data_IF_065961898152
#
_entry.id   IF_065961898152
#
_cell.length_a   1.000
_cell.length_b   1.000
_cell.length_c   1.000
_cell.angle_alpha   90.00
_cell.angle_beta   90.00
_cell.angle_gamma   90.00
#
_symmetry.space_group_name_H-M   'P 1'
#
loop_
_entity.id
_entity.type
_entity.pdbx_description
1 polymer ?
#
# COMPACT_ATOMS: atom_id res chain seq x y z
N UNK A 1 21.17 -10.49 7.11
CA UNK A 1 21.03 -10.75 8.55
C UNK A 1 20.76 -9.70 9.45
N UNK A 2 19.07 -9.26 9.35
CA UNK A 2 18.35 -8.37 9.99
C UNK A 2 17.38 -8.79 10.92
N UNK A 3 17.59 -9.20 11.98
CA UNK A 3 16.90 -10.25 12.74
C UNK A 3 17.22 -9.60 14.20
N UNK A 4 17.23 -8.73 14.90
CA UNK A 4 17.69 -8.52 15.99
C UNK A 4 16.80 -6.29 16.45
N UNK A 5 16.14 -6.31 15.05
CA UNK A 5 15.53 -4.64 15.35
C UNK A 5 13.94 -4.31 15.06
N UNK A 6 13.62 -5.25 15.23
CA UNK A 6 12.33 -5.02 15.17
C UNK A 6 11.47 -5.52 13.58
N UNK A 7 12.17 -6.23 12.91
CA UNK A 7 11.59 -6.62 11.51
C UNK A 7 11.76 -5.72 10.20
N UNK A 8 11.24 -5.73 9.09
CA UNK A 8 10.50 -4.76 8.47
C UNK A 8 8.98 -4.69 8.30
N UNK A 9 8.82 -3.52 8.64
CA UNK A 9 7.14 -3.24 8.83
C UNK A 9 6.49 -3.34 7.80
N UNK A 10 6.91 -3.27 6.38
CA UNK A 10 6.57 -3.08 4.75
C UNK A 10 6.42 -4.20 4.62
N UNK A 11 6.68 -5.72 5.43
CA UNK A 11 5.99 -7.34 4.47
C UNK A 11 7.49 -7.48 3.72
N UNK A 12 8.32 -6.74 3.36
CA UNK A 12 9.53 -7.56 2.31
C UNK A 12 10.17 -8.66 2.63
N UNK A 13 9.73 -9.16 3.49
CA UNK A 13 10.45 -10.22 4.21
C UNK A 13 9.95 -11.87 3.39
N UNK A 14 8.88 -11.72 2.83
CA UNK A 14 7.43 -12.40 2.43
C UNK A 14 7.99 -12.70 0.91
N UNK A 15 8.93 -12.12 0.63
CA UNK A 15 9.58 -12.08 -0.88
C UNK A 15 10.81 -12.44 -1.28
N UNK A 16 10.98 -12.96 -1.74
CA UNK A 16 12.68 -13.74 -1.92
C UNK A 16 13.45 -13.14 -3.18
N UNK A 17 12.65 -12.71 -3.76
CA UNK A 17 13.52 -12.39 -5.41
C UNK A 17 13.50 -10.83 -5.25
N UNK A 18 14.17 -10.46 -7.13
CA UNK A 18 13.77 -9.10 -7.30
C UNK A 18 12.90 -8.79 -7.48
N UNK A 19 12.33 -7.28 -7.61
CA UNK A 19 11.05 -6.56 -7.75
C UNK A 19 11.70 -5.58 -8.63
N UNK A 20 10.42 -5.10 -9.64
CA UNK A 20 10.56 -3.59 -10.09
C UNK A 20 9.43 -2.54 -9.34
N UNK A 21 9.46 -1.74 -8.86
CA UNK A 21 8.85 -0.58 -8.19
C UNK A 21 8.19 -0.06 -9.64
N UNK A 22 6.96 0.11 -9.71
CA UNK A 22 6.05 0.88 -10.96
C UNK A 22 4.79 1.77 -10.68
N UNK A 23 5.50 3.13 -10.96
CA UNK A 23 4.08 3.79 -10.66
C UNK A 23 3.70 4.49 -12.11
N UNK A 24 2.29 4.79 -12.07
CA UNK A 24 1.88 5.32 -13.39
C UNK A 24 1.30 6.63 -12.69
N UNK A 25 1.63 7.56 -13.12
CA UNK A 25 1.55 9.34 -13.09
C UNK A 25 1.42 10.22 -14.12
N UNK A 26 0.27 10.95 -13.89
CA UNK A 26 0.07 11.85 -14.75
C UNK A 26 -1.19 13.41 -14.50
N UNK A 27 -0.06 14.33 -15.17
CA UNK A 27 -0.54 15.70 -14.34
C UNK A 27 -1.99 16.29 -15.52
N UNK A 28 -2.99 16.16 -14.80
CA UNK A 28 -4.62 17.27 -15.42
C UNK A 28 -4.55 18.91 -15.37
N UNK A 29 -4.97 19.23 -16.12
CA UNK A 29 -5.27 20.84 -16.34
C UNK A 29 -6.67 21.06 -15.15
N UNK A 30 -7.15 20.09 -15.86
CA UNK A 30 -8.79 20.40 -15.30
C UNK A 30 -9.21 19.05 -14.88
N UNK A 31 -10.51 19.29 -13.97
CA UNK A 31 -11.24 17.86 -13.19
C UNK A 31 -11.99 17.13 -14.15
N UNK A 32 -12.47 17.93 -15.19
CA UNK A 32 -12.63 17.05 -16.58
C UNK A 32 -11.75 16.37 -17.03
N UNK A 33 -10.41 16.57 -17.51
CA UNK A 33 -9.31 15.46 -17.73
C UNK A 33 -8.75 14.42 -16.85
N UNK A 34 -9.20 15.28 -15.54
CA UNK A 34 -8.79 14.08 -14.87
C UNK A 34 -9.66 13.10 -14.23
N UNK A 35 -11.08 13.32 -14.60
CA UNK A 35 -12.11 12.25 -14.20
C UNK A 35 -12.19 11.50 -15.53
N UNK A 36 -11.58 12.05 -17.29
CA UNK A 36 -11.70 11.25 -18.28
C UNK A 36 -10.78 9.90 -18.33
N UNK A 37 -9.50 10.42 -17.28
CA UNK A 37 -8.18 9.85 -17.62
C UNK A 37 -8.33 8.60 -16.38
N UNK A 38 -8.83 8.92 -15.33
CA UNK A 38 -8.52 8.79 -14.49
C UNK A 38 -9.07 6.64 -13.93
N UNK A 39 -10.38 6.36 -14.86
CA UNK A 39 -10.81 5.37 -14.81
C UNK A 39 -10.06 4.41 -16.12
N UNK A 40 -9.21 5.23 -16.93
CA UNK A 40 -7.89 4.53 -17.93
C UNK A 40 -6.58 4.01 -17.03
N UNK A 41 -6.35 5.26 -16.28
CA UNK A 41 -5.30 4.78 -15.70
C UNK A 41 -5.34 3.78 -14.61
N UNK A 42 -6.40 3.57 -13.95
CA UNK A 42 -6.76 2.31 -12.96
C UNK A 42 -6.89 0.94 -13.80
N UNK A 43 -6.88 0.94 -15.00
CA UNK A 43 -7.68 -0.10 -16.17
C UNK A 43 -5.94 -0.32 -16.95
N UNK A 44 -5.09 0.28 -16.64
CA UNK A 44 -3.92 0.24 -17.33
C UNK A 44 -2.94 -0.15 -16.22
N UNK A 45 -3.11 -0.06 -15.13
CA UNK A 45 -2.50 -0.11 -13.58
C UNK A 45 -3.10 -1.97 -13.57
N UNK A 46 -4.46 -1.99 -13.75
CA UNK A 46 -4.82 -3.17 -13.84
C UNK A 46 -4.51 -4.18 -14.51
N UNK A 47 -4.14 -3.54 -15.88
CA UNK A 47 -3.51 -4.41 -17.02
C UNK A 47 -2.31 -5.08 -16.64
N UNK A 48 -1.64 -4.18 -16.26
CA UNK A 48 -0.46 -4.52 -15.78
C UNK A 48 -0.19 -5.44 -14.62
N UNK A 49 -1.16 -5.35 -13.71
CA UNK A 49 -0.90 -6.76 -12.34
C UNK A 49 -1.37 -7.97 -13.30
N UNK A 50 -2.13 -7.91 -14.28
CA UNK A 50 -2.93 -9.02 -15.06
C UNK A 50 -1.42 -9.70 -16.02
N UNK A 51 -1.48 -8.61 -16.13
CA UNK A 51 -0.32 -9.68 -17.44
C UNK A 51 1.37 -10.21 -16.25
N UNK A 52 1.60 -9.07 -15.21
CA UNK A 52 2.53 -9.94 -14.01
C UNK A 52 1.66 -10.91 -13.36
N UNK A 53 0.92 -11.35 -13.37
CA UNK A 53 -0.17 -12.29 -12.58
C UNK A 53 0.35 -13.82 -13.46
N UNK A 54 0.70 -13.50 -14.68
CA UNK A 54 0.63 -14.61 -15.34
C UNK A 54 2.17 -15.34 -16.23
N UNK A 55 2.76 -14.38 -15.28
CA UNK A 55 4.37 -14.72 -15.01
C UNK A 55 4.61 -16.06 -13.70
N UNK A 56 5.36 -17.21 -14.47
CA UNK A 56 6.34 -17.96 -13.46
C UNK A 56 7.31 -16.82 -12.91
N UNK A 57 6.45 -17.09 -11.09
CA UNK A 57 8.62 -16.40 -10.55
C UNK A 57 7.84 -15.83 -9.27
N UNK A 58 6.34 -15.49 -9.08
CA UNK A 58 5.66 -15.04 -7.78
C UNK A 58 6.07 -13.58 -7.39
N UNK A 59 5.46 -12.74 -8.02
CA UNK A 59 5.38 -11.42 -8.17
C UNK A 59 5.22 -11.01 -6.89
N UNK A 60 5.58 -9.84 -6.42
CA UNK A 60 4.98 -9.02 -5.25
C UNK A 60 3.63 -8.47 -5.51
N UNK A 61 2.85 -9.72 -5.71
CA UNK A 61 1.33 -9.37 -6.46
C UNK A 61 0.40 -8.01 -5.64
N UNK A 62 0.30 -8.39 -4.55
CA UNK A 62 -0.64 -7.69 -3.23
C UNK A 62 0.22 -6.09 -2.93
N UNK A 63 1.66 -6.40 -2.87
CA UNK A 63 2.28 -5.22 -1.74
C UNK A 63 2.36 -4.24 -2.48
N UNK A 64 2.17 -2.98 -1.73
CA UNK A 64 2.00 -1.25 -2.15
C UNK A 64 2.83 -0.94 -1.31
N UNK A 65 3.70 0.09 -2.33
CA UNK A 65 4.41 1.41 -1.64
C UNK A 65 3.35 2.63 -1.42
N UNK A 66 3.45 2.81 -0.23
CA UNK A 66 2.82 4.19 0.30
C UNK A 66 3.08 5.73 -0.47
N UNK A 67 4.00 5.87 -0.77
CA UNK A 67 4.40 6.78 -1.09
C UNK A 67 3.93 6.99 -2.82
N UNK A 68 3.68 5.76 -3.12
CA UNK A 68 3.14 6.22 -4.56
C UNK A 68 1.82 4.97 -5.21
N UNK A 69 1.02 4.97 -4.14
CA UNK A 69 -0.17 4.72 -4.17
C UNK A 69 -1.19 5.55 -4.19
N UNK A 70 -2.56 5.04 -5.08
CA UNK A 70 -3.28 5.71 -5.56
C UNK A 70 -4.43 4.97 -4.09
N UNK A 71 -5.19 6.59 -3.82
CA UNK A 71 -6.36 6.47 -2.92
C UNK A 71 -7.12 4.94 -2.52
N UNK A 72 -7.32 4.58 -4.00
CA UNK A 72 -8.38 3.20 -3.76
C UNK A 72 -7.65 2.39 -3.76
N UNK A 73 -6.36 1.99 -3.45
CA UNK A 73 -5.13 1.02 -2.90
C UNK A 73 -5.33 0.93 -1.64
N UNK A 74 -5.45 -0.49 -0.53
CA UNK A 74 -5.27 -0.65 0.42
C UNK A 74 -3.62 -1.25 0.90
N UNK A 75 -3.19 -0.14 1.14
CA UNK A 75 -1.65 -0.18 1.07
C UNK A 75 -1.09 -1.03 2.64
N UNK A 76 -1.72 -0.85 3.55
CA UNK A 76 -1.33 -1.17 5.04
C UNK A 76 -1.72 -2.38 4.62
N UNK A 77 -3.06 -2.63 4.04
CA UNK A 77 -3.00 -4.45 4.16
C UNK A 77 -2.07 -5.41 3.58
N UNK A 78 -1.52 -4.37 2.32
CA UNK A 78 -0.54 -5.12 2.01
C UNK A 78 0.71 -5.31 2.55
N UNK A 79 0.91 -5.04 3.49
CA UNK A 79 2.16 -5.36 4.17
C UNK A 79 2.05 -6.15 5.40
N UNK A 80 1.04 -7.02 5.46
CA UNK A 80 0.68 -8.20 5.97
C UNK A 80 -0.30 -8.40 7.34
N UNK A 81 -1.26 -9.31 7.82
CA UNK A 81 -1.57 -9.35 9.19
C UNK A 81 -0.98 -8.84 9.84
N UNK A 82 0.29 -9.55 10.63
CA UNK A 82 1.32 -9.60 11.39
C UNK A 82 1.88 -8.18 11.98
N UNK A 83 2.17 -7.79 11.11
CA UNK A 83 2.57 -6.28 10.46
C UNK A 83 1.76 -5.19 10.66
N UNK A 84 0.30 -5.20 10.47
CA UNK A 84 -0.51 -4.53 10.60
C UNK A 84 -1.46 -4.29 12.11
N UNK A 85 -1.07 -5.62 12.37
CA UNK A 85 -1.22 -5.88 14.01
C UNK A 85 -0.55 -5.01 15.05
N UNK A 86 1.04 -5.69 14.58
CA UNK A 86 1.76 -4.73 15.22
C UNK A 86 1.91 -3.20 15.09
N UNK A 87 1.54 -2.85 13.97
CA UNK A 87 0.84 -1.03 14.00
C UNK A 87 -0.04 -0.77 14.65
N UNK A 88 -1.10 -1.54 15.03
CA UNK A 88 -2.16 -1.54 16.18
C UNK A 88 -1.96 -1.46 17.38
N UNK A 89 -1.09 -2.30 17.73
CA UNK A 89 -0.42 -1.85 18.69
C UNK A 89 0.49 -1.20 19.09
N UNK A 90 1.11 -0.57 18.31
CA UNK A 90 1.80 0.32 18.17
C UNK A 90 0.92 2.01 18.09
N UNK A 91 -0.18 1.85 17.76
CA UNK A 91 -0.77 3.27 17.92
C UNK A 91 -1.09 2.98 19.17
N UNK A 92 -1.82 2.15 19.37
CA UNK A 92 -2.72 1.97 20.96
C UNK A 92 -1.72 2.42 21.99
N UNK A 93 -0.53 2.26 21.57
CA UNK A 93 0.61 2.43 23.06
C UNK A 93 0.67 4.18 23.30
N UNK A 94 1.04 4.65 21.68
CA UNK A 94 2.21 6.19 21.46
C UNK A 94 0.69 7.16 20.76
N UNK A 95 -0.38 6.54 20.70
CA UNK A 95 -1.58 7.32 20.27
C UNK A 95 -2.79 7.03 20.71
N UNK A 96 -3.12 6.83 21.91
CA UNK A 96 -4.31 6.46 22.77
C UNK A 96 -5.47 7.11 22.58
N UNK A 97 -5.39 8.40 22.01
CA UNK A 97 -6.14 9.70 21.61
C UNK A 97 -6.96 9.55 20.59
N UNK A 98 -5.82 8.70 19.66
CA UNK A 98 -5.71 8.38 18.20
C UNK A 98 -5.99 9.69 16.97
N UNK A 99 -4.70 10.89 17.51
CA UNK A 99 -4.71 12.16 16.74
C UNK A 99 -4.42 12.46 15.90
N UNK A 100 -3.67 10.98 15.14
CA UNK A 100 -2.83 10.67 13.86
C UNK A 100 -4.08 10.30 13.36
N UNK A 101 -4.75 9.37 13.74
CA UNK A 101 -6.17 8.36 13.10
C UNK A 101 -7.45 9.73 12.83
N UNK A 102 -7.72 10.47 13.68
CA UNK A 102 -9.09 11.51 13.70
C UNK A 102 -8.29 12.76 13.03
N UNK A 103 -7.10 13.78 13.46
CA UNK A 103 -7.00 14.65 12.80
C UNK A 103 -6.42 15.09 11.77
N UNK A 104 -5.42 14.10 11.39
CA UNK A 104 -4.85 14.22 10.14
C UNK A 104 -6.05 13.59 9.01
N UNK A 105 -6.21 14.68 8.12
CA UNK A 105 -7.48 14.48 7.33
C UNK A 105 -6.50 13.20 5.74
N UNK A 106 -5.50 13.19 5.44
CA UNK A 106 -4.90 12.61 4.32
C UNK A 106 -4.15 11.26 5.30
N UNK A 107 -3.84 10.31 3.79
CA UNK A 107 -3.12 9.19 4.45
C UNK A 107 -4.27 8.09 4.48
N UNK A 108 -3.19 7.10 4.74
CA UNK A 108 -4.26 5.62 5.27
C UNK A 108 -4.17 5.45 6.68
N UNK A 109 -5.06 5.65 7.60
CA UNK A 109 -5.00 4.72 8.53
C UNK A 109 -5.30 3.52 9.05
N UNK A 110 -4.24 3.10 10.12
CA UNK A 110 -4.43 1.88 10.48
C UNK A 110 -6.21 1.70 11.56
N UNK A 111 -6.64 2.41 11.83
CA UNK A 111 -7.73 2.34 12.30
C UNK A 111 -8.40 1.71 11.02
N UNK A 112 -8.79 1.93 10.51
CA UNK A 112 -9.66 1.46 8.91
C UNK A 112 -9.18 0.15 8.32
N UNK A 113 -8.25 -0.50 8.85
CA UNK A 113 -7.76 -1.73 7.96
C UNK A 113 -8.01 -2.88 9.27
N UNK A 114 -9.58 -3.44 8.70
CA UNK A 114 -9.51 -4.74 9.05
C UNK A 114 -8.73 -5.91 9.23
N UNK A 115 -8.63 -6.34 10.65
CA UNK A 115 -7.68 -7.75 10.53
C UNK A 115 -8.09 -9.11 10.89
N UNK A 116 -8.84 -9.62 10.74
CA UNK A 116 -9.05 -11.30 11.01
C UNK A 116 -8.05 -11.82 11.50
#
# INVERSE_FOLDING_TARGET
>A
MHVAAGGNILGLERHSGNAILFQLSAMMKTAEQAAFAYPKFKAAVQAIKDFADSLDGGLMRDWLYMNYADKSQDVLRSYGVDNVRKMKEVAATYDPDQVFQKLCLGGWKISDVDVE
#
